data_IF_013032916843
#
_entry.id   IF_013032916843
#
_cell.length_a   1.000
_cell.length_b   1.000
_cell.length_c   1.000
_cell.angle_alpha   90.00
_cell.angle_beta   90.00
_cell.angle_gamma   90.00
#
_symmetry.space_group_name_H-M   'P 1'
#
loop_
_entity.id
_entity.type
_entity.pdbx_description
1 polymer ?
#
# COMPACT_ATOMS: atom_id res chain seq x y z
N UNK A 1 30.65 -50.75 -61.46
CA UNK A 1 29.52 -49.55 -60.73
C UNK A 1 30.22 -50.10 -59.14
N UNK A 2 30.81 -48.81 -59.11
CA UNK A 2 31.42 -48.37 -57.59
C UNK A 2 30.34 -47.90 -56.95
N UNK A 3 29.49 -48.17 -56.26
CA UNK A 3 28.63 -47.59 -55.32
C UNK A 3 29.32 -47.21 -54.17
N UNK A 4 29.08 -45.74 -54.17
CA UNK A 4 29.65 -44.76 -53.27
C UNK A 4 28.57 -44.12 -52.44
N UNK A 5 28.68 -44.93 -50.99
CA UNK A 5 27.96 -44.30 -49.99
C UNK A 5 28.29 -42.92 -49.18
N UNK A 6 27.62 -42.20 -49.51
CA UNK A 6 27.24 -40.95 -48.75
C UNK A 6 27.82 -41.05 -47.22
N UNK A 7 28.50 -39.80 -46.51
CA UNK A 7 29.14 -40.24 -45.63
C UNK A 7 28.18 -40.09 -44.65
N UNK A 8 28.46 -40.74 -43.96
CA UNK A 8 27.00 -40.99 -42.52
C UNK A 8 28.15 -39.88 -41.60
N UNK A 9 26.77 -38.66 -41.30
CA UNK A 9 26.41 -37.25 -40.69
C UNK A 9 26.40 -37.42 -38.94
N UNK A 10 28.10 -38.22 -38.44
CA UNK A 10 27.82 -38.16 -36.60
C UNK A 10 27.74 -37.02 -36.46
N UNK A 11 26.41 -36.91 -36.12
CA UNK A 11 25.93 -35.82 -35.00
C UNK A 11 26.63 -36.06 -33.72
N UNK A 12 27.29 -35.09 -33.25
CA UNK A 12 27.89 -35.24 -31.54
C UNK A 12 26.73 -34.97 -30.98
N UNK A 13 26.99 -35.76 -29.85
CA UNK A 13 25.85 -35.63 -28.91
C UNK A 13 25.94 -35.15 -27.74
N UNK A 14 27.28 -33.84 -28.09
CA UNK A 14 27.71 -33.31 -26.71
C UNK A 14 26.74 -32.06 -26.57
N UNK A 15 25.88 -32.16 -27.76
CA UNK A 15 25.54 -30.39 -27.76
C UNK A 15 23.84 -30.22 -26.95
N UNK A 16 22.83 -31.25 -26.99
CA UNK A 16 22.10 -31.35 -26.43
C UNK A 16 21.63 -31.74 -25.13
N UNK A 17 22.87 -32.23 -24.46
CA UNK A 17 22.99 -32.66 -23.16
C UNK A 17 23.42 -31.15 -22.38
N UNK A 18 24.05 -30.57 -22.70
CA UNK A 18 24.55 -29.25 -21.92
C UNK A 18 23.40 -28.18 -22.15
N UNK A 19 22.46 -28.11 -23.57
CA UNK A 19 21.70 -27.69 -23.39
C UNK A 19 20.61 -28.02 -22.21
N UNK A 20 20.22 -28.93 -22.12
CA UNK A 20 19.27 -29.87 -21.20
C UNK A 20 19.33 -29.20 -19.84
N UNK A 21 20.77 -29.32 -19.35
CA UNK A 21 21.01 -29.06 -18.12
C UNK A 21 21.29 -27.33 -17.69
N UNK A 22 21.82 -26.97 -18.82
CA UNK A 22 22.32 -25.21 -19.08
C UNK A 22 20.60 -24.40 -18.88
N UNK A 23 19.34 -24.77 -19.70
CA UNK A 23 18.20 -24.01 -19.28
C UNK A 23 17.51 -24.38 -17.58
N UNK A 24 17.72 -25.57 -17.39
CA UNK A 24 16.96 -25.68 -15.47
C UNK A 24 17.94 -24.80 -14.41
N UNK A 25 19.23 -24.81 -14.96
CA UNK A 25 20.14 -24.33 -13.77
C UNK A 25 19.99 -22.88 -14.04
N UNK A 26 19.94 -21.67 -15.30
CA UNK A 26 19.36 -20.59 -15.27
C UNK A 26 18.34 -20.54 -14.78
N UNK A 27 16.74 -21.18 -15.06
CA UNK A 27 15.41 -21.27 -14.24
C UNK A 27 15.47 -21.04 -12.69
N UNK A 28 16.17 -22.16 -11.79
CA UNK A 28 17.09 -22.02 -10.89
C UNK A 28 17.73 -21.30 -10.22
N UNK A 29 18.48 -20.52 -11.25
CA UNK A 29 19.37 -19.49 -10.67
C UNK A 29 18.24 -17.88 -10.62
N UNK A 30 17.50 -17.96 -11.69
CA UNK A 30 16.44 -16.76 -11.48
C UNK A 30 15.43 -16.77 -10.14
N UNK A 31 14.51 -18.42 -10.51
CA UNK A 31 13.85 -18.14 -8.99
C UNK A 31 14.53 -17.95 -7.85
N UNK A 32 15.86 -18.72 -7.71
CA UNK A 32 16.57 -18.35 -5.89
C UNK A 32 16.76 -16.57 -6.09
N UNK A 33 17.45 -16.48 -6.96
CA UNK A 33 17.63 -14.47 -7.32
C UNK A 33 15.90 -13.99 -7.04
N UNK A 34 15.18 -14.17 -7.17
CA UNK A 34 13.64 -13.67 -7.05
C UNK A 34 13.35 -13.70 -5.60
N UNK A 35 13.24 -14.97 -5.10
CA UNK A 35 13.25 -15.68 -3.91
C UNK A 35 14.18 -14.68 -3.00
N UNK A 36 15.54 -14.57 -3.02
CA UNK A 36 16.32 -13.99 -2.14
C UNK A 36 15.90 -12.11 -2.51
N UNK A 37 15.31 -11.74 -3.79
CA UNK A 37 15.02 -10.35 -3.58
C UNK A 37 13.25 -10.20 -2.79
N UNK A 38 12.68 -11.53 -2.73
CA UNK A 38 11.07 -11.04 -2.14
C UNK A 38 11.32 -11.10 -0.42
N UNK A 39 12.50 -11.99 -0.06
CA UNK A 39 13.27 -11.85 1.52
C UNK A 39 14.00 -10.89 1.64
N UNK A 40 14.72 -10.00 1.07
CA UNK A 40 15.30 -9.25 1.38
C UNK A 40 14.99 -7.56 0.92
N UNK A 41 13.62 -7.59 0.60
CA UNK A 41 13.27 -6.23 0.62
C UNK A 41 12.87 -5.84 1.69
N UNK A 42 13.53 -4.51 1.89
CA UNK A 42 12.67 -3.34 3.05
C UNK A 42 11.41 -2.93 2.39
N UNK A 43 10.80 -3.10 3.03
CA UNK A 43 9.51 -2.67 2.57
C UNK A 43 9.03 -1.26 3.35
N UNK A 44 10.20 -0.35 4.11
CA UNK A 44 10.03 0.39 4.44
C UNK A 44 10.22 2.01 3.37
N UNK A 45 8.61 1.98 2.96
CA UNK A 45 9.13 2.78 2.20
C UNK A 45 9.18 4.63 2.89
N UNK A 46 10.12 5.07 2.56
CA UNK A 46 10.24 6.46 3.54
C UNK A 46 9.34 7.62 3.15
N UNK A 47 8.94 8.07 4.25
CA UNK A 47 7.61 9.10 3.60
C UNK A 47 8.38 10.50 3.35
N UNK A 48 7.56 10.62 2.05
CA UNK A 48 7.86 12.10 1.37
C UNK A 48 7.86 13.87 1.95
N UNK A 49 6.98 13.48 3.18
CA UNK A 49 5.97 14.35 3.95
C UNK A 49 7.41 14.54 5.00
N UNK A 50 8.41 14.37 5.20
CA UNK A 50 9.30 14.37 6.56
C UNK A 50 9.91 15.59 6.50
N UNK A 51 9.60 16.39 7.65
CA UNK A 51 9.93 17.99 7.37
C UNK A 51 9.51 18.87 6.20
N UNK A 52 8.32 18.33 5.89
CA UNK A 52 7.58 19.30 5.16
C UNK A 52 6.50 20.13 5.50
N UNK A 53 5.76 21.17 5.30
CA UNK A 53 4.77 21.53 5.52
C UNK A 53 3.51 20.53 5.30
N UNK A 54 2.11 20.51 5.80
CA UNK A 54 1.39 20.27 5.52
C UNK A 54 0.41 20.58 4.25
N UNK A 55 0.80 20.31 3.33
CA UNK A 55 -0.05 20.95 1.97
C UNK A 55 -1.43 20.95 2.47
N UNK A 56 -2.16 22.25 1.19
CA UNK A 56 -3.49 23.05 1.88
C UNK A 56 -4.38 22.34 1.48
N UNK A 57 -5.23 21.80 2.22
CA UNK A 57 -6.68 20.80 1.82
C UNK A 57 -8.10 21.60 2.75
N UNK A 58 -9.16 21.06 2.14
CA UNK A 58 -10.64 21.65 2.98
C UNK A 58 -11.30 20.11 2.39
N UNK A 59 -11.34 19.70 3.25
CA UNK A 59 -12.17 18.32 3.12
C UNK A 59 -13.97 18.20 3.62
N UNK A 60 -14.70 18.35 2.73
CA UNK A 60 -16.18 17.72 3.63
C UNK A 60 -16.28 16.69 4.55
N UNK A 61 -17.04 17.31 5.14
CA UNK A 61 -17.59 15.79 6.68
C UNK A 61 -17.69 14.91 5.67
N UNK A 62 -17.55 13.92 6.61
CA UNK A 62 -18.14 12.44 6.53
C UNK A 62 -19.56 12.43 6.51
N UNK A 63 -20.15 11.24 6.35
CA UNK A 63 -21.80 11.65 6.55
C UNK A 63 -22.14 11.18 8.09
N UNK A 64 -22.97 12.04 8.59
CA UNK A 64 -23.43 12.32 9.56
C UNK A 64 -22.43 13.01 10.78
N UNK A 65 -21.47 13.76 10.38
CA UNK A 65 -20.59 14.60 10.87
C UNK A 65 -20.72 16.21 10.37
N UNK A 66 -20.89 17.11 11.49
CA UNK A 66 -21.12 18.79 11.10
C UNK A 66 -19.87 19.11 10.79
N UNK A 67 -18.48 18.53 11.08
CA UNK A 67 -17.27 19.73 10.42
C UNK A 67 -16.55 18.33 9.68
N UNK A 68 -15.93 18.89 8.64
CA UNK A 68 -14.82 18.04 8.24
C UNK A 68 -13.92 18.53 8.66
N UNK A 69 -12.74 18.08 7.20
CA UNK A 69 -11.03 18.45 8.06
C UNK A 69 -10.18 19.39 6.87
N UNK A 70 -9.84 19.95 7.35
CA UNK A 70 -8.79 21.36 6.45
C UNK A 70 -7.54 21.23 7.30
N UNK A 71 -6.49 22.00 6.81
CA UNK A 71 -4.91 22.33 7.02
C UNK A 71 -4.84 22.96 8.39
N UNK A 72 -5.68 23.88 8.13
CA UNK A 72 -6.11 24.86 10.02
C UNK A 72 -6.28 24.00 11.06
N UNK A 73 -6.87 22.99 10.74
CA UNK A 73 -7.75 22.36 11.85
C UNK A 73 -5.93 21.26 12.72
N UNK A 74 -5.00 21.11 12.08
CA UNK A 74 -3.65 20.47 11.91
C UNK A 74 -2.49 21.74 12.89
N UNK A 75 -2.97 22.92 12.95
CA UNK A 75 -2.16 24.09 12.94
C UNK A 75 -1.72 24.03 14.48
N UNK A 76 -0.67 24.12 15.04
CA UNK A 76 -0.23 24.75 15.83
C UNK A 76 -0.52 23.16 17.65
N UNK A 77 -0.41 22.14 17.43
CA UNK A 77 0.22 21.39 18.29
C UNK A 77 0.13 19.74 17.24
N UNK A 78 0.72 19.45 18.32
CA UNK A 78 1.03 17.60 17.71
C UNK A 78 -0.39 16.63 17.35
N UNK A 79 -0.38 16.08 16.47
CA UNK A 79 -1.55 15.02 16.04
C UNK A 79 -0.89 14.01 15.21
N UNK A 80 -2.44 12.99 15.66
CA UNK A 80 -2.26 12.26 14.85
C UNK A 80 -2.61 11.99 13.45
N UNK A 81 -2.82 11.72 12.38
CA UNK A 81 -3.26 11.57 11.08
C UNK A 81 -3.43 10.49 10.38
N UNK A 82 -4.76 9.79 10.64
CA UNK A 82 -5.25 8.57 10.15
C UNK A 82 -5.64 8.84 8.76
N UNK A 83 -5.32 7.71 7.40
CA UNK A 83 -6.06 7.62 6.10
C UNK A 83 -6.32 6.40 5.83
N UNK A 84 -7.77 6.21 6.25
CA UNK A 84 -8.63 5.02 6.03
C UNK A 84 -9.53 5.04 5.02
N UNK A 85 -10.11 3.78 4.52
CA UNK A 85 -11.33 3.56 4.15
C UNK A 85 -12.09 2.17 4.67
N UNK A 86 -13.63 2.28 4.73
CA UNK A 86 -14.51 1.39 5.00
C UNK A 86 -13.97 0.00 4.39
N UNK A 87 -13.64 -0.14 3.13
CA UNK A 87 -13.14 -1.21 2.22
C UNK A 87 -11.80 -1.64 2.47
N UNK A 88 -10.73 -1.19 3.40
CA UNK A 88 -9.59 -1.26 3.26
C UNK A 88 -9.56 -2.36 4.96
N UNK A 89 -9.17 -3.85 4.73
CA UNK A 89 -9.58 -4.84 5.60
C UNK A 89 -7.95 -4.18 6.62
N UNK A 90 -6.50 -4.36 6.34
CA UNK A 90 -5.73 -3.78 7.28
C UNK A 90 -6.08 -2.60 8.17
N UNK A 91 -7.00 -1.51 7.42
CA UNK A 91 -7.35 -0.25 8.59
C UNK A 91 -8.82 -1.01 9.53
N UNK A 92 -9.28 -1.81 9.32
CA UNK A 92 -9.64 -2.61 9.83
C UNK A 92 -9.58 -3.27 11.43
N UNK A 93 -8.17 -3.76 10.87
CA UNK A 93 -7.38 -4.79 11.63
C UNK A 93 -6.83 -3.78 12.62
N UNK A 94 -6.19 -2.47 12.46
CA UNK A 94 -6.01 -1.56 13.37
C UNK A 94 -6.77 -0.38 13.87
N UNK A 95 -8.12 -0.60 13.84
CA UNK A 95 -8.55 0.20 13.64
C UNK A 95 -9.20 0.60 15.70
N UNK A 96 -9.29 -1.40 16.27
CA UNK A 96 -9.14 -0.85 17.74
C UNK A 96 -8.23 0.06 18.57
N UNK A 97 -6.75 -0.03 17.90
CA UNK A 97 -5.80 1.18 18.29
C UNK A 97 -5.95 2.45 18.42
N UNK A 98 -6.56 2.70 17.51
CA UNK A 98 -6.95 3.80 17.39
C UNK A 98 -8.13 4.77 18.02
N UNK A 99 -9.16 3.59 18.28
CA UNK A 99 -10.55 3.79 19.34
C UNK A 99 -9.61 3.61 20.48
N UNK A 100 -8.74 3.04 21.00
CA UNK A 100 -8.08 3.04 22.72
C UNK A 100 -7.26 4.46 22.82
N UNK A 101 -6.33 4.39 21.64
CA UNK A 101 -5.68 5.68 21.96
C UNK A 101 -6.80 6.97 22.03
N UNK A 102 -7.87 7.30 21.22
CA UNK A 102 -8.88 8.49 21.41
C UNK A 102 -9.62 8.38 22.68
N UNK A 103 -9.56 7.45 23.24
CA UNK A 103 -9.68 7.07 24.57
C UNK A 103 -9.00 7.78 25.33
N UNK A 104 -7.93 7.64 25.54
CA UNK A 104 -6.85 8.45 25.92
C UNK A 104 -7.12 9.90 26.32
N UNK A 105 -7.41 10.37 24.90
CA UNK A 105 -7.30 12.18 24.83
C UNK A 105 -6.07 12.99 24.94
N UNK A 106 -5.03 11.94 24.97
CA UNK A 106 -3.19 12.65 25.25
C UNK A 106 -3.07 13.26 23.85
N UNK A 107 -3.77 12.89 22.44
CA UNK A 107 -3.30 13.23 21.04
C UNK A 107 -4.67 13.03 20.61
N UNK A 108 -4.98 14.48 19.61
CA UNK A 108 -5.95 14.30 18.71
C UNK A 108 -6.08 13.48 18.09
N UNK A 109 -7.02 12.74 17.00
CA UNK A 109 -6.87 11.92 16.13
C UNK A 109 -7.54 12.83 14.93
N UNK A 110 -7.15 12.57 13.95
CA UNK A 110 -8.08 13.79 12.95
C UNK A 110 -7.79 12.33 11.52
N UNK A 111 -8.94 11.84 10.71
CA UNK A 111 -9.38 11.41 10.05
C UNK A 111 -9.36 11.41 8.76
N UNK A 112 -8.63 11.23 7.23
CA UNK A 112 -8.56 11.46 6.26
C UNK A 112 -9.30 9.91 5.67
N UNK A 113 -11.23 10.16 4.96
CA UNK A 113 -11.49 8.89 4.71
C UNK A 113 -11.73 8.84 2.72
N UNK A 114 -10.68 8.19 2.69
CA UNK A 114 -10.28 7.88 1.09
C UNK A 114 -11.19 7.31 0.41
N UNK A 115 -11.69 7.85 -0.62
CA UNK A 115 -11.97 6.93 -2.05
C UNK A 115 -13.36 6.01 -1.50
N UNK A 116 -14.12 6.80 -0.41
CA UNK A 116 -15.08 5.83 0.48
C UNK A 116 -16.57 6.38 -0.36
N UNK A 117 -17.34 5.44 -0.24
CA UNK A 117 -18.76 5.35 -0.09
C UNK A 117 -19.33 6.45 1.21
N UNK A 118 -20.33 7.21 1.00
CA UNK A 118 -20.41 7.89 2.28
C UNK A 118 -21.31 7.09 3.49
N UNK A 119 -22.27 6.05 2.64
CA UNK A 119 -23.04 5.09 3.84
C UNK A 119 -22.40 4.36 4.62
N UNK A 120 -21.16 4.40 3.60
CA UNK A 120 -20.10 2.59 3.94
C UNK A 120 -19.03 3.17 5.24
N UNK A 121 -18.79 4.60 4.60
CA UNK A 121 -17.82 4.84 6.09
C UNK A 121 -18.30 5.50 7.17
N UNK A 122 -19.65 5.83 7.29
CA UNK A 122 -20.85 6.18 8.18
C UNK A 122 -20.97 4.62 8.84
N UNK A 123 -21.42 3.49 8.11
CA UNK A 123 -22.14 2.48 8.94
C UNK A 123 -20.58 2.18 9.50
N UNK A 124 -19.38 2.09 9.18
CA UNK A 124 -18.37 1.52 9.33
C UNK A 124 -17.89 1.85 10.39
N UNK A 125 -17.88 3.47 10.75
CA UNK A 125 -17.50 3.95 11.97
C UNK A 125 -18.63 4.07 13.14
N UNK A 126 -20.05 3.96 12.97
CA UNK A 126 -21.17 3.26 13.60
C UNK A 126 -20.98 1.88 14.48
N UNK A 127 -20.27 1.01 13.66
CA UNK A 127 -20.21 -0.49 13.84
C UNK A 127 -19.00 -0.38 14.82
N UNK A 128 -17.85 0.24 14.21
CA UNK A 128 -16.55 -0.35 14.71
C UNK A 128 -16.15 1.03 16.03
N UNK A 129 -16.59 2.05 16.11
CA UNK A 129 -16.46 2.99 17.07
C UNK A 129 -15.78 4.66 15.99
N UNK A 130 -15.78 5.55 16.85
CA UNK A 130 -15.30 6.92 16.28
C UNK A 130 -14.42 7.35 17.10
N UNK A 131 -13.38 7.30 16.47
CA UNK A 131 -11.78 7.75 17.24
C UNK A 131 -11.56 9.41 17.50
N UNK A 132 -12.17 10.11 16.29
CA UNK A 132 -11.11 11.13 15.47
C UNK A 132 -12.00 12.39 16.07
N UNK A 133 -11.28 13.59 15.87
CA UNK A 133 -11.83 14.47 16.44
C UNK A 133 -12.83 15.48 15.56
N UNK A 134 -11.73 15.08 14.07
CA UNK A 134 -12.37 15.37 13.12
C UNK A 134 -12.02 14.15 11.84
N UNK A 135 -13.23 14.55 11.00
CA UNK A 135 -12.80 13.77 9.53
C UNK A 135 -13.30 14.04 8.40
N UNK A 136 -12.27 14.13 7.52
CA UNK A 136 -12.57 14.69 6.26
C UNK A 136 -12.58 13.60 4.79
N UNK A 137 -14.02 14.18 3.93
CA UNK A 137 -14.25 13.09 2.88
C UNK A 137 -13.30 13.50 1.84
N UNK A 138 -11.88 12.61 1.79
CA UNK A 138 -11.45 12.75 0.56
C UNK A 138 -11.87 11.95 -0.42
N UNK A 139 -13.03 12.10 -1.63
CA UNK A 139 -13.50 11.53 -2.15
C UNK A 139 -12.86 11.28 -3.72
N UNK A 140 -12.62 11.95 -4.32
CA UNK A 140 -11.46 11.93 -5.34
C UNK A 140 -10.03 11.50 -4.97
N UNK A 141 -9.62 11.66 -3.68
CA UNK A 141 -8.31 10.98 -3.07
C UNK A 141 -6.93 12.38 -3.91
N UNK A 142 -7.22 13.00 -3.61
CA UNK A 142 -6.73 14.40 -4.34
C UNK A 142 -6.21 14.84 -3.17
N UNK A 143 -6.52 15.26 -1.67
CA UNK A 143 -5.62 15.06 -0.38
C UNK A 143 -4.88 13.93 -0.08
N UNK A 144 -5.02 12.66 -0.39
CA UNK A 144 -4.17 11.99 -0.37
C UNK A 144 -3.05 11.95 -1.07
N UNK A 145 -2.98 12.33 -2.26
CA UNK A 145 -2.19 12.03 -3.56
C UNK A 145 -1.42 13.59 -2.59
N UNK A 146 -1.50 15.00 -2.65
CA UNK A 146 -0.58 15.64 -1.84
C UNK A 146 -0.11 15.52 -0.71
N UNK A 147 -0.65 14.27 -0.01
CA UNK A 147 0.05 13.52 1.33
C UNK A 147 1.06 13.06 0.96
N UNK A 148 1.46 12.50 -0.26
CA UNK A 148 2.15 11.32 -0.71
C UNK A 148 1.36 10.19 -0.05
N UNK A 149 0.42 9.72 -0.02
CA UNK A 149 -0.36 8.62 0.67
C UNK A 149 0.40 7.75 -0.50
N UNK A 150 0.39 6.36 -0.29
CA UNK A 150 0.44 5.31 -1.16
C UNK A 150 -0.23 4.25 -1.60
N UNK A 151 -1.34 3.83 -0.04
CA UNK A 151 -2.43 3.47 0.07
C UNK A 151 -2.87 3.31 1.31
N UNK A 152 -4.05 3.11 1.56
CA UNK A 152 -4.60 2.89 3.24
C UNK A 152 -4.35 1.40 3.41
N UNK A 153 -3.70 1.29 4.58
CA UNK A 153 -4.02 2.47 5.82
C UNK A 153 -2.38 3.13 5.81
N UNK A 154 -2.87 4.46 6.62
CA UNK A 154 -1.22 5.24 6.62
C UNK A 154 -1.19 6.56 7.54
#
# INVERSE_FOLDING_TARGET
MTDLDPPERREKPGFRLTTLAIVPAIAFALLALFAWGLFNSDETLPSTMVNKPVPEFSLPPVLGRAEGLSTQDLAGHVSLVNVFASWCVPCRAEHPLFVALGATGEVPIYGINYKDPPEQARAWLDELGDPYTRIGADRDGRAGIEWGVYGVPE
#
